data_IF_299712999860
#
_entry.id   IF_299712999860
#
_cell.length_a   1.000
_cell.length_b   1.000
_cell.length_c   1.000
_cell.angle_alpha   90.00
_cell.angle_beta   90.00
_cell.angle_gamma   90.00
#
_symmetry.space_group_name_H-M   'P 1'
#
loop_
_entity.id
_entity.type
_entity.pdbx_description
1 polymer ?
#
# COMPACT_ATOMS: atom_id res chain seq x y z
N UNK A 1 4.61 -7.81 -1.88
CA UNK A 1 5.35 -6.63 -1.34
C UNK A 1 4.88 -5.28 -1.47
N UNK A 2 4.42 -4.75 -0.14
CA UNK A 2 3.53 -3.44 0.22
C UNK A 2 4.18 -2.37 -0.46
N UNK A 3 3.71 -1.79 -1.32
CA UNK A 3 4.66 -0.69 -2.28
C UNK A 3 3.17 0.09 -2.70
N UNK A 4 1.79 0.05 -2.26
CA UNK A 4 0.89 0.91 -2.88
C UNK A 4 0.00 1.50 -1.40
N UNK A 5 0.65 1.31 -0.41
CA UNK A 5 -0.50 2.04 0.84
C UNK A 5 0.45 3.14 1.37
N UNK A 6 -0.20 3.42 2.71
CA UNK A 6 -0.11 4.78 3.28
C UNK A 6 1.61 5.03 3.57
N UNK A 7 2.81 3.50 3.49
CA UNK A 7 3.71 3.59 3.68
C UNK A 7 4.48 5.10 2.63
N UNK A 8 4.22 4.46 1.52
CA UNK A 8 4.45 5.38 0.18
C UNK A 8 3.93 6.61 0.45
N UNK A 9 3.09 6.70 0.98
CA UNK A 9 2.67 8.39 1.16
C UNK A 9 3.73 9.08 1.52
N UNK A 10 4.02 8.83 3.32
CA UNK A 10 4.67 9.03 3.96
C UNK A 10 6.36 9.18 3.59
N UNK A 11 7.02 8.28 2.51
CA UNK A 11 8.16 9.10 1.90
C UNK A 11 7.87 10.04 1.18
N UNK A 12 6.69 9.93 0.22
CA UNK A 12 6.76 11.10 -0.83
C UNK A 12 6.07 12.25 -0.07
N UNK A 13 5.16 12.09 0.95
CA UNK A 13 5.20 13.57 1.68
C UNK A 13 6.50 13.96 2.05
N UNK A 14 6.94 13.46 2.80
CA UNK A 14 8.65 13.90 3.82
C UNK A 14 9.61 14.16 2.19
N UNK A 15 9.87 13.40 1.17
CA UNK A 15 10.23 13.97 0.19
C UNK A 15 9.71 15.34 -0.47
N UNK A 16 8.92 15.33 -0.39
CA UNK A 16 8.04 17.24 -0.44
C UNK A 16 8.18 17.82 0.47
N UNK A 17 7.88 17.84 1.41
CA UNK A 17 8.98 18.94 2.51
C UNK A 17 10.02 19.36 2.54
N UNK A 18 10.98 18.12 2.43
CA UNK A 18 12.50 18.40 2.32
C UNK A 18 12.91 19.02 0.68
N UNK A 19 11.45 19.35 -0.08
CA UNK A 19 11.97 19.82 -1.56
C UNK A 19 12.53 19.02 -2.33
N UNK A 20 12.89 17.69 -2.30
CA UNK A 20 13.85 16.64 -2.82
C UNK A 20 12.82 15.96 -3.70
N UNK A 21 11.71 16.03 -3.88
CA UNK A 21 11.14 14.87 -4.75
C UNK A 21 11.53 14.66 -6.23
N UNK A 22 12.57 15.38 -6.49
CA UNK A 22 13.50 15.01 -8.11
C UNK A 22 14.32 14.96 -8.22
N UNK A 23 15.22 13.85 -7.08
CA UNK A 23 16.10 13.86 -6.72
C UNK A 23 16.44 12.25 -6.44
N UNK A 24 17.44 11.43 -7.16
CA UNK A 24 17.80 10.31 -6.87
C UNK A 24 18.30 9.90 -5.83
N UNK A 25 17.13 9.01 -5.71
CA UNK A 25 17.29 8.31 -3.88
C UNK A 25 18.64 6.99 -4.37
N UNK A 26 18.87 6.71 -3.00
CA UNK A 26 19.68 5.52 -3.24
C UNK A 26 18.97 4.67 -1.97
N UNK A 27 19.27 2.98 -1.67
CA UNK A 27 18.78 2.27 -0.72
C UNK A 27 19.40 2.85 0.69
N UNK A 28 20.27 3.59 0.66
CA UNK A 28 20.88 4.31 2.15
C UNK A 28 20.11 5.55 2.05
N UNK A 29 19.42 6.27 1.47
CA UNK A 29 18.71 7.29 1.67
C UNK A 29 16.86 6.83 2.17
N UNK A 30 16.54 5.37 1.70
CA UNK A 30 15.05 5.54 1.71
C UNK A 30 15.31 4.54 3.42
N UNK A 31 16.52 3.87 3.60
CA UNK A 31 16.64 3.40 5.25
C UNK A 31 16.34 4.43 6.04
N UNK A 32 17.18 5.47 5.77
CA UNK A 32 17.11 6.88 6.54
C UNK A 32 15.72 7.74 6.22
N UNK A 33 14.93 7.61 5.24
CA UNK A 33 13.88 8.48 5.41
C UNK A 33 12.48 7.81 5.65
N UNK A 34 12.40 6.60 5.50
CA UNK A 34 11.68 5.89 5.44
C UNK A 34 11.07 5.65 7.14
N UNK A 35 11.68 5.29 8.43
CA UNK A 35 12.00 5.34 9.62
C UNK A 35 11.44 6.66 10.07
N UNK A 36 11.93 7.58 9.51
CA UNK A 36 11.82 9.19 10.15
C UNK A 36 10.08 9.56 9.72
N UNK A 37 9.58 9.26 8.45
CA UNK A 37 8.72 9.86 7.80
C UNK A 37 7.89 9.31 8.87
N UNK A 38 7.70 7.77 9.02
CA UNK A 38 6.51 6.84 9.77
C UNK A 38 6.91 7.02 11.01
N UNK A 39 8.02 7.90 12.15
CA UNK A 39 7.67 8.47 13.32
C UNK A 39 6.95 9.90 13.71
N UNK A 40 7.88 11.19 12.66
CA UNK A 40 6.89 11.88 12.33
C UNK A 40 5.29 11.63 12.12
N UNK A 41 4.71 11.02 11.35
CA UNK A 41 3.66 10.78 10.81
C UNK A 41 3.01 9.85 12.15
N UNK A 42 3.30 9.38 12.66
CA UNK A 42 2.68 8.82 14.38
C UNK A 42 2.56 10.03 15.49
N UNK A 43 3.60 11.00 15.32
CA UNK A 43 4.11 11.90 16.76
C UNK A 43 3.06 13.55 15.99
N UNK A 44 2.85 13.71 14.95
CA UNK A 44 1.81 15.14 14.35
C UNK A 44 0.35 14.01 13.20
N UNK A 45 -0.38 14.24 13.55
CA UNK A 45 -1.43 14.02 13.11
C UNK A 45 -1.71 14.80 11.54
N UNK A 46 -1.09 15.59 11.55
CA UNK A 46 -0.36 16.98 10.29
C UNK A 46 0.18 16.52 9.16
N UNK A 47 1.17 15.95 9.57
CA UNK A 47 2.21 14.93 9.18
C UNK A 47 1.20 13.67 8.38
N UNK A 48 0.66 13.01 9.04
CA UNK A 48 -0.63 11.94 8.78
C UNK A 48 -1.24 12.32 7.61
N UNK A 49 -1.59 13.49 7.92
CA UNK A 49 -2.71 13.89 6.88
C UNK A 49 -2.20 14.13 5.43
N UNK A 50 -0.97 14.68 5.62
CA UNK A 50 -0.10 14.92 4.34
C UNK A 50 0.03 13.58 3.54
N UNK A 51 0.31 12.79 4.33
CA UNK A 51 0.93 11.11 3.77
C UNK A 51 -0.06 10.76 2.89
N UNK A 52 -1.56 10.85 3.73
CA UNK A 52 -3.07 10.16 3.07
C UNK A 52 -2.97 10.97 1.67
N UNK A 53 -2.98 11.84 1.77
CA UNK A 53 -3.31 12.86 0.40
C UNK A 53 -2.08 12.89 -0.55
N UNK A 54 -1.05 12.62 -0.32
CA UNK A 54 0.44 12.13 -1.12
C UNK A 54 -0.08 10.58 -1.50
N UNK A 55 -0.82 10.10 -0.82
CA UNK A 55 -1.15 8.51 -0.74
C UNK A 55 -2.06 8.38 -2.27
N UNK A 56 -3.49 9.48 -2.26
CA UNK A 56 -4.03 9.77 -2.88
C UNK A 56 -3.86 10.05 -4.34
N UNK A 57 -3.51 10.85 -3.68
CA UNK A 57 -2.43 11.43 -5.56
C UNK A 57 -1.58 10.20 -6.16
N UNK A 58 -1.12 9.49 -5.98
CA UNK A 58 -0.27 8.51 -6.19
C UNK A 58 -1.03 7.35 -6.72
N UNK A 59 -2.17 6.88 -6.34
CA UNK A 59 -3.16 6.15 -6.49
C UNK A 59 -4.04 6.70 -7.58
N UNK A 60 -4.51 8.01 -7.28
CA UNK A 60 -4.68 8.24 -8.49
C UNK A 60 -4.26 8.99 -9.85
N UNK A 61 -3.02 8.46 -9.68
CA UNK A 61 -1.91 8.73 -11.10
C UNK A 61 -1.00 9.58 -11.52
N UNK A 62 -1.04 10.96 -10.04
CA UNK A 62 -0.03 12.03 -10.56
C UNK A 62 0.90 11.69 -11.03
N UNK A 63 1.65 12.11 -11.95
CA UNK A 63 2.65 11.96 -12.75
C UNK A 63 4.01 11.86 -11.96
N UNK A 64 4.28 13.24 -11.22
CA UNK A 64 5.16 13.38 -10.57
C UNK A 64 5.32 12.32 -9.26
N UNK A 65 4.12 11.99 -8.81
CA UNK A 65 4.07 10.89 -7.55
C UNK A 65 4.63 9.49 -8.01
N UNK A 66 3.97 8.89 -9.11
CA UNK A 66 4.14 7.91 -9.88
C UNK A 66 5.97 7.45 -10.43
N UNK A 67 6.41 8.85 -10.86
CA UNK A 67 7.26 8.53 -10.92
C UNK A 67 8.65 8.63 -9.66
N UNK A 68 8.55 9.18 -8.76
CA UNK A 68 9.40 9.06 -7.38
C UNK A 68 8.53 7.36 -6.70
N UNK A 69 7.55 7.17 -6.70
CA UNK A 69 7.36 5.84 -6.32
C UNK A 69 8.11 4.52 -6.99
N UNK A 70 8.05 4.79 -8.87
CA UNK A 70 8.56 3.54 -9.22
C UNK A 70 10.15 4.01 -9.06
N UNK A 71 10.94 4.92 -8.52
CA UNK A 71 12.36 4.65 -8.30
C UNK A 71 12.55 4.42 -6.81
N UNK A 72 11.22 4.46 -6.23
CA UNK A 72 11.40 3.47 -4.59
C UNK A 72 11.40 1.74 -5.07
N UNK A 73 10.66 1.47 -5.78
CA UNK A 73 10.35 0.50 -6.12
C UNK A 73 11.52 -0.29 -6.93
N UNK A 74 12.58 0.52 -7.84
CA UNK A 74 13.35 0.35 -8.36
C UNK A 74 14.61 -0.07 -7.57
N UNK A 75 14.79 0.44 -6.93
CA UNK A 75 15.68 0.78 -5.98
C UNK A 75 15.86 -0.13 -4.82
N UNK A 76 14.71 -0.63 -4.36
CA UNK A 76 13.83 -1.79 -3.04
C UNK A 76 13.90 -2.98 -3.94
N UNK A 77 13.94 -3.19 -5.02
CA UNK A 77 13.91 -4.86 -5.81
C UNK A 77 15.06 -4.69 -6.00
N UNK A 78 16.23 -4.01 -6.13
CA UNK A 78 17.59 -4.46 -6.71
C UNK A 78 17.90 -4.40 -5.36
N UNK A 79 18.07 -3.87 -4.37
CA UNK A 79 18.61 -4.35 -3.14
C UNK A 79 17.87 -5.20 -2.44
N UNK A 80 16.67 -5.59 -2.25
CA UNK A 80 16.35 -7.34 -2.24
C UNK A 80 16.38 -8.13 -2.94
N UNK A 81 16.75 -7.93 -4.51
CA UNK A 81 17.37 -9.35 -5.24
C UNK A 81 18.70 -9.33 -4.79
N UNK A 82 20.10 -8.33 -4.25
CA UNK A 82 21.46 -8.74 -3.75
C UNK A 82 20.84 -9.54 -2.59
N UNK A 83 20.42 -9.12 -2.01
CA UNK A 83 20.31 -9.54 -0.61
C UNK A 83 19.86 -11.34 -0.93
N UNK A 84 18.53 -11.73 -1.95
CA UNK A 84 18.50 -13.13 -1.98
C UNK A 84 19.15 -13.66 -2.68
N UNK A 85 20.22 -12.99 -3.56
CA UNK A 85 21.11 -13.96 -4.27
C UNK A 85 22.59 -13.80 -3.56
N UNK A 86 22.76 -13.52 -2.37
CA UNK A 86 23.59 -13.44 -1.26
C UNK A 86 23.20 -14.74 -0.24
N UNK A 87 22.35 -15.48 -0.36
CA UNK A 87 21.73 -16.44 0.00
C UNK A 87 21.49 -17.56 -0.67
N UNK A 88 21.24 -17.41 -2.20
CA UNK A 88 21.14 -18.47 -3.16
C UNK A 88 20.02 -18.57 -3.45
N UNK A 89 18.65 -17.76 -3.21
CA UNK A 89 17.50 -17.40 -3.37
C UNK A 89 17.11 -16.72 -4.85
N UNK A 90 16.53 -17.26 -5.59
CA UNK A 90 16.09 -16.45 -7.03
C UNK A 90 14.49 -16.28 -6.80
N UNK A 91 14.16 -15.76 -7.31
CA UNK A 91 12.40 -15.32 -7.84
C UNK A 91 12.29 -15.11 -9.42
N UNK A 92 11.07 -16.22 -9.88
CA UNK A 92 11.05 -15.97 -11.13
C UNK A 92 10.21 -14.41 -11.37
N UNK A 93 9.52 -14.34 -10.11
CA UNK A 93 8.32 -13.37 -10.23
C UNK A 93 8.27 -12.01 -9.40
N UNK A 94 8.27 -10.86 -9.50
CA UNK A 94 8.68 -9.86 -8.75
C UNK A 94 7.20 -8.85 -8.88
N UNK A 95 6.35 -9.13 -7.81
CA UNK A 95 4.70 -8.55 -7.65
C UNK A 95 5.14 -7.58 -6.37
N UNK A 96 4.56 -6.71 -6.47
CA UNK A 96 3.83 -5.53 -5.44
C UNK A 96 2.25 -5.36 -5.36
N UNK A 97 1.50 -4.94 -4.30
CA UNK A 97 0.20 -4.36 -4.31
C UNK A 97 -0.03 -3.79 -5.67
N UNK A 98 0.91 -2.84 -5.80
CA UNK A 98 0.28 -1.84 -7.28
C UNK A 98 0.17 -2.97 -8.29
N UNK A 99 0.57 -3.99 -8.56
CA UNK A 99 0.32 -4.67 -9.90
C UNK A 99 -0.97 -5.48 -9.85
N UNK A 100 -1.56 -5.52 -8.46
CA UNK A 100 -2.89 -5.99 -8.52
C UNK A 100 -4.22 -5.37 -8.46
N UNK A 101 -3.73 -3.43 -8.30
CA UNK A 101 -4.34 -3.02 -7.61
C UNK A 101 -6.35 -2.84 -9.09
N UNK A 102 -5.53 -2.72 -10.09
CA UNK A 102 -6.49 -2.78 -10.99
C UNK A 102 -7.49 -4.11 -11.31
N UNK A 103 -7.20 -5.18 -10.42
CA UNK A 103 -7.84 -6.42 -10.13
C UNK A 103 -9.32 -6.58 -9.13
N UNK A 104 -9.06 -5.43 -8.41
CA UNK A 104 -9.55 -5.17 -7.09
C UNK A 104 -11.30 -4.87 -7.11
N UNK A 105 -11.57 -3.56 -7.94
CA UNK A 105 -13.01 -3.31 -8.27
C UNK A 105 -13.30 -4.15 -8.85
N UNK A 106 -13.06 -5.18 -10.46
CA UNK A 106 -13.67 -6.24 -11.28
C UNK A 106 -13.54 -7.79 -10.14
N UNK A 107 -13.10 -7.51 -9.19
CA UNK A 107 -13.15 -8.35 -8.32
C UNK A 107 -14.02 -8.75 -7.55
N UNK A 108 -14.54 -7.14 -6.58
CA UNK A 108 -15.69 -6.78 -5.80
C UNK A 108 -16.75 -7.01 -6.13
N UNK A 109 -16.82 -6.09 -7.98
CA UNK A 109 -18.04 -6.64 -8.03
C UNK A 109 -18.79 -7.87 -8.41
N UNK A 110 -17.96 -8.97 -8.62
CA UNK A 110 -17.87 -10.24 -8.84
C UNK A 110 -18.27 -10.72 -7.44
N UNK A 111 -17.87 -10.23 -6.49
CA UNK A 111 -18.52 -11.30 -5.52
C UNK A 111 -19.63 -10.31 -4.96
N UNK A 112 -20.31 -9.16 -5.04
CA UNK A 112 -21.30 -8.55 -4.95
C UNK A 112 -22.21 -9.14 -5.82
N UNK A 113 -22.23 -9.12 -6.95
CA UNK A 113 -22.73 -10.26 -8.08
C UNK A 113 -23.58 -12.02 -7.65
N UNK A 114 -22.38 -11.91 -6.76
CA UNK A 114 -22.55 -14.11 -6.55
C UNK A 114 -23.34 -13.99 -5.21
N UNK A 115 -23.34 -12.80 -4.71
CA UNK A 115 -24.36 -12.24 -3.04
C UNK A 115 -22.87 -12.99 -2.10
N UNK A 116 -21.34 -13.01 -2.45
CA UNK A 116 -20.97 -13.22 -1.38
C UNK A 116 -20.13 -12.01 -0.07
N UNK A 117 -20.41 -10.94 -1.27
CA UNK A 117 -19.81 -9.12 0.00
C UNK A 117 -21.27 -8.56 0.01
N UNK A 118 -21.30 -8.39 0.87
CA UNK A 118 -22.35 -7.25 1.26
C UNK A 118 -21.94 -6.10 1.75
N UNK A 119 -23.25 -5.12 2.12
CA UNK A 119 -22.34 -3.47 2.41
C UNK A 119 -23.23 -3.62 3.77
N UNK A 120 -22.09 -3.44 4.62
CA UNK A 120 -22.26 -3.68 6.52
C UNK A 120 -22.06 -2.40 6.93
N UNK A 121 -22.43 -1.33 7.00
CA UNK A 121 -22.59 -0.17 7.80
C UNK A 121 -21.68 0.94 6.85
N UNK A 122 -21.97 0.75 5.60
CA UNK A 122 -21.13 1.70 4.78
C UNK A 122 -19.67 1.25 4.08
N UNK A 123 -19.19 -0.10 4.49
CA UNK A 123 -17.86 -0.99 4.69
C UNK A 123 -18.98 -2.28 3.14
N UNK A 124 -17.84 -2.48 2.38
CA UNK A 124 -18.57 -3.69 1.71
C UNK A 124 -17.52 -5.02 2.30
N UNK A 125 -18.04 -5.63 2.68
CA UNK A 125 -17.47 -6.84 3.68
C UNK A 125 -17.73 -8.13 2.86
N UNK A 126 -16.96 -9.34 3.24
CA UNK A 126 -17.23 -10.89 3.02
C UNK A 126 -17.56 -11.27 4.55
N UNK A 127 -18.95 -11.93 4.64
CA UNK A 127 -18.83 -12.70 5.88
C UNK A 127 -17.71 -14.22 5.91
N UNK A 128 -17.04 -14.01 6.85
CA UNK A 128 -16.01 -15.45 6.30
C UNK A 128 -16.18 -16.31 7.63
N UNK A 129 -17.40 -15.56 8.57
CA UNK A 129 -17.64 -16.80 9.62
C UNK A 129 -18.21 -18.07 9.31
N UNK A 130 -17.49 -19.71 10.08
CA UNK A 130 -17.83 -20.69 9.41
C UNK A 130 -18.81 -21.09 10.77
N UNK A 131 -20.02 -21.88 10.51
CA UNK A 131 -20.70 -22.89 11.92
C UNK A 131 -19.90 -23.58 12.67
N UNK A 132 -18.50 -24.22 12.19
CA UNK A 132 -17.60 -24.94 13.22
C UNK A 132 -16.52 -23.63 13.70
N UNK A 133 -16.64 -22.70 13.48
CA UNK A 133 -15.48 -21.92 14.44
C UNK A 133 -16.05 -21.72 15.62
N UNK A 134 -14.46 -21.89 16.61
CA UNK A 134 -14.85 -21.66 17.92
C UNK A 134 -15.16 -20.29 18.90
N UNK A 135 -15.16 -19.59 17.86
CA UNK A 135 -15.01 -17.33 18.31
C UNK A 135 -15.43 -17.33 17.01
N UNK A 136 -16.30 -15.69 17.42
CA UNK A 136 -16.85 -15.20 16.56
C UNK A 136 -15.71 -14.75 15.36
N UNK A 137 -15.70 -14.83 14.15
CA UNK A 137 -14.72 -14.45 13.33
C UNK A 137 -14.85 -13.09 12.81
N UNK A 138 -14.65 -11.88 12.77
CA UNK A 138 -15.18 -10.78 11.91
C UNK A 138 -15.05 -11.26 10.98
N UNK A 139 -15.87 -10.14 9.58
CA UNK A 139 -15.88 -10.29 8.30
C UNK A 139 -14.87 -9.56 7.72
N UNK A 140 -14.34 -10.21 6.65
CA UNK A 140 -13.18 -9.49 5.77
C UNK A 140 -13.18 -8.47 5.07
N UNK A 141 -13.32 -7.25 5.14
CA UNK A 141 -13.15 -5.83 4.89
C UNK A 141 -12.69 -6.18 3.40
N UNK A 142 -13.40 -5.42 2.12
CA UNK A 142 -12.87 -5.43 0.97
C UNK A 142 -12.59 -3.89 0.97
N UNK A 143 -13.75 -3.00 0.91
CA UNK A 143 -13.79 -1.31 0.79
C UNK A 143 -14.07 -0.92 2.77
N UNK A 144 -13.47 0.08 2.92
CA UNK A 144 -13.81 0.93 4.10
C UNK A 144 -15.27 1.81 4.04
N UNK A 145 -15.81 2.68 4.53
CA UNK A 145 -16.50 3.47 4.51
C UNK A 145 -16.04 4.61 3.74
N UNK A 146 -14.87 5.10 3.75
CA UNK A 146 -14.46 6.13 2.80
C UNK A 146 -14.33 5.45 1.49
N UNK A 147 -14.41 4.33 0.94
CA UNK A 147 -13.86 3.90 -0.10
C UNK A 147 -12.39 2.92 0.01
N UNK A 148 -11.46 3.61 0.90
CA UNK A 148 -9.79 2.48 1.12
C UNK A 148 -10.40 1.11 1.05
N UNK A 149 -9.21 0.53 -0.02
CA UNK A 149 -9.20 -0.39 0.27
C UNK A 149 -8.10 -1.24 1.13
N UNK A 150 -8.63 -2.55 1.48
CA UNK A 150 -7.68 -2.96 3.04
C UNK A 150 -6.73 -3.80 2.43
N UNK A 151 -5.56 -3.99 3.43
CA UNK A 151 -4.55 -4.85 2.87
C UNK A 151 -5.11 -6.19 2.42
N UNK A 152 -5.95 -6.70 2.94
CA UNK A 152 -6.96 -7.94 2.93
C UNK A 152 -7.76 -8.32 1.62
N UNK A 153 -7.82 -7.20 0.80
CA UNK A 153 -8.54 -7.12 0.01
C UNK A 153 -7.80 -7.77 -1.45
#
# INVERSE_FOLDING_TARGET
>A
MGDWGTPMGQIISELELRGIMGQSLTMEDLETIYPEASRACKEDEARMELARAATAKLQDGDAQYRKVWQQFIDVSIAGMKANFDAVGVHFDLWKGEASVHDLIAPMVDTLKDKGLAVEDDGAVVVPVERQEDSKEVPPLILYKRDGAVMYGT
#
